data_IF_733942267813
#
_entry.id   IF_733942267813
#
_cell.length_a   1.000
_cell.length_b   1.000
_cell.length_c   1.000
_cell.angle_alpha   90.00
_cell.angle_beta   90.00
_cell.angle_gamma   90.00
#
_symmetry.space_group_name_H-M   'P 1'
#
loop_
_entity.id
_entity.type
_entity.pdbx_description
1 polymer ?
#
# COMPACT_ATOMS: atom_id res chain seq x y z
N UNK A 1 -15.78 -11.51 -0.19
CA UNK A 1 -15.97 -9.98 -0.53
C UNK A 1 -14.50 -9.39 0.10
N UNK A 2 -14.17 -8.29 -0.42
CA UNK A 2 -13.50 -7.89 0.59
C UNK A 2 -13.56 -6.62 1.18
N UNK A 3 -13.13 -7.20 2.74
CA UNK A 3 -13.70 -6.70 4.10
C UNK A 3 -12.75 -5.52 4.37
N UNK A 4 -13.88 -4.23 3.84
CA UNK A 4 -13.02 -3.14 4.56
C UNK A 4 -11.16 -2.61 4.24
N UNK A 5 -10.51 -3.74 3.39
CA UNK A 5 -9.56 -3.31 2.99
C UNK A 5 -8.79 -1.92 2.02
N UNK A 6 -8.24 -0.97 3.02
CA UNK A 6 -7.79 0.50 2.19
C UNK A 6 -7.77 0.03 0.39
N UNK A 7 -8.64 0.94 -0.15
CA UNK A 7 -8.21 0.89 -2.13
C UNK A 7 -7.88 2.47 -2.39
N UNK A 8 -6.89 1.64 -3.27
CA UNK A 8 -6.67 3.19 -4.33
C UNK A 8 -7.69 3.86 -4.71
N UNK A 9 -8.19 5.16 -4.53
CA UNK A 9 -9.24 6.21 -5.10
C UNK A 9 -9.74 5.96 -6.52
N UNK A 10 -10.67 5.16 -6.96
CA UNK A 10 -10.96 5.76 -8.67
C UNK A 10 -10.32 4.13 -8.84
N UNK A 11 -10.10 3.07 -8.14
CA UNK A 11 -9.62 1.30 -8.67
C UNK A 11 -10.42 0.64 -7.65
N UNK A 12 -10.11 -0.52 -8.17
CA UNK A 12 -10.48 -1.73 -7.41
C UNK A 12 -8.90 -2.20 -6.33
N UNK A 13 -8.03 -1.90 -6.79
CA UNK A 13 -6.79 -2.09 -6.34
C UNK A 13 -6.61 -2.14 -4.93
N UNK A 14 -6.43 -2.89 -3.98
CA UNK A 14 -5.90 -2.75 -2.21
C UNK A 14 -4.43 -2.41 -2.43
N UNK A 15 -4.44 -1.42 -1.24
CA UNK A 15 -2.86 -1.16 -1.11
C UNK A 15 -2.44 -2.30 -0.52
N UNK A 16 -2.57 -3.49 0.19
CA UNK A 16 -1.78 -4.46 0.77
C UNK A 16 -1.70 -5.25 -0.71
N UNK A 17 -2.00 -5.68 -1.89
CA UNK A 17 -1.35 -5.83 -3.06
C UNK A 17 -0.33 -4.73 -3.61
N UNK A 18 -0.21 -3.43 -3.45
CA UNK A 18 0.65 -2.80 -3.91
C UNK A 18 2.00 -2.69 -2.97
N UNK A 19 1.26 -3.10 -2.11
CA UNK A 19 2.71 -3.36 -0.62
C UNK A 19 3.00 -4.68 -1.18
N UNK A 20 2.25 -5.93 -1.22
CA UNK A 20 2.52 -6.92 -0.90
C UNK A 20 3.97 -6.73 -2.45
N UNK A 21 3.11 -6.14 -3.91
CA UNK A 21 4.58 -6.22 -5.08
C UNK A 21 5.76 -5.57 -4.90
N UNK A 22 5.99 -4.72 -3.74
CA UNK A 22 7.04 -4.21 -3.47
C UNK A 22 7.83 -4.91 -2.68
N UNK A 23 7.59 -5.44 -1.79
CA UNK A 23 8.20 -6.80 -0.40
C UNK A 23 8.51 -7.38 -1.91
N UNK A 24 7.66 -7.88 -2.94
CA UNK A 24 8.66 -8.94 -4.18
C UNK A 24 9.48 -8.56 -4.80
N UNK A 25 9.76 -6.81 -4.88
CA UNK A 25 10.86 -6.66 -5.55
C UNK A 25 10.30 -5.55 -6.76
N UNK A 26 9.22 -5.59 -6.76
CA UNK A 26 8.50 -5.03 -8.25
C UNK A 26 9.09 -3.11 -8.32
N UNK A 27 9.01 -2.55 -9.07
CA UNK A 27 9.54 -1.46 -8.81
C UNK A 27 8.27 -0.50 -9.21
N UNK A 28 8.64 0.58 -8.72
CA UNK A 28 7.01 2.03 -8.23
C UNK A 28 6.59 1.91 -9.91
N UNK A 29 7.15 1.95 -10.38
CA UNK A 29 6.79 2.59 -12.37
C UNK A 29 5.99 1.01 -12.72
N UNK A 30 6.28 -0.12 -12.18
CA UNK A 30 6.14 -1.61 -12.94
C UNK A 30 4.82 -1.69 -12.34
N UNK A 31 4.78 -1.77 -10.66
CA UNK A 31 3.55 -1.51 -10.38
C UNK A 31 2.40 -0.61 -11.07
N UNK A 32 2.79 0.46 -11.03
CA UNK A 32 1.94 1.32 -11.63
C UNK A 32 1.46 1.18 -12.62
N UNK A 33 2.09 0.59 -14.18
CA UNK A 33 1.79 0.02 -14.73
C UNK A 33 0.56 -1.18 -14.98
N UNK A 34 1.33 -2.21 -14.22
CA UNK A 34 0.56 -3.44 -13.88
C UNK A 34 -0.76 -3.49 -13.31
N UNK A 35 -0.91 -2.37 -12.02
CA UNK A 35 -2.04 -2.31 -11.65
C UNK A 35 -3.20 -1.19 -12.58
N UNK A 36 -3.10 -0.34 -13.34
CA UNK A 36 -3.04 0.89 -14.50
C UNK A 36 -3.40 1.94 -13.01
N UNK A 37 -2.59 2.40 -12.38
CA UNK A 37 -2.81 3.11 -11.45
C UNK A 37 -1.65 4.24 -11.89
N UNK A 38 -1.52 5.37 -10.96
CA UNK A 38 -0.32 6.18 -11.73
C UNK A 38 0.82 6.30 -10.22
N UNK A 39 2.17 6.84 -10.43
CA UNK A 39 2.97 6.10 -9.48
C UNK A 39 2.81 7.36 -8.35
N UNK A 40 1.80 7.82 -8.61
CA UNK A 40 1.52 8.78 -6.66
C UNK A 40 0.59 8.35 -6.06
N UNK A 41 -0.54 7.09 -6.96
CA UNK A 41 -1.30 6.29 -6.00
C UNK A 41 -0.49 5.41 -5.10
N UNK A 42 0.72 4.54 -5.67
CA UNK A 42 1.97 3.57 -5.11
C UNK A 42 2.67 4.35 -3.84
N UNK A 43 3.08 5.77 -4.24
CA UNK A 43 3.24 6.30 -3.17
C UNK A 43 2.80 6.42 -1.89
N UNK A 44 1.28 7.26 -2.17
CA UNK A 44 0.25 7.26 -1.79
C UNK A 44 0.01 5.96 -0.72
N UNK A 45 0.00 5.01 -1.59
CA UNK A 45 0.27 3.29 -0.61
C UNK A 45 0.98 3.40 0.34
N UNK A 46 2.48 3.55 0.23
CA UNK A 46 3.53 3.52 1.09
C UNK A 46 3.27 4.37 2.21
N UNK A 47 2.62 5.64 1.90
CA UNK A 47 2.57 6.84 2.75
C UNK A 47 1.68 6.51 4.00
N UNK A 48 0.81 5.62 3.63
CA UNK A 48 -0.72 5.16 4.41
C UNK A 48 0.20 4.18 4.66
N UNK A 49 0.58 3.35 4.73
CA UNK A 49 1.21 2.45 5.88
C UNK A 49 2.29 2.94 6.83
N UNK A 50 3.05 3.43 6.21
CA UNK A 50 3.37 4.44 7.08
C UNK A 50 3.20 5.21 8.18
N UNK A 51 2.17 5.81 7.69
CA UNK A 51 1.45 6.46 8.88
C UNK A 51 0.88 5.27 9.96
N UNK A 52 0.29 3.99 9.44
CA UNK A 52 0.17 3.24 10.31
C UNK A 52 0.97 2.52 11.25
N UNK A 53 2.25 2.43 10.78
CA UNK A 53 2.88 2.44 11.50
C UNK A 53 3.88 3.27 12.54
N UNK A 54 4.19 4.10 11.70
CA UNK A 54 4.22 5.13 12.89
C UNK A 54 3.07 5.68 13.64
N UNK A 55 1.79 5.56 14.24
CA UNK A 55 0.88 5.71 14.63
C UNK A 55 0.66 4.37 16.27
N UNK A 56 1.16 3.31 15.64
CA UNK A 56 1.51 1.95 16.26
C UNK A 56 2.28 2.54 17.58
N UNK A 57 1.74 2.72 18.88
CA UNK A 57 2.53 2.87 20.28
C UNK A 57 2.79 1.45 20.47
N UNK A 58 4.37 0.91 20.04
CA UNK A 58 4.75 -0.57 20.58
C UNK A 58 4.78 -0.02 21.77
N UNK A 59 4.20 -0.98 22.64
CA UNK A 59 4.04 -1.51 23.76
C UNK A 59 4.95 -3.03 23.90
N UNK A 60 6.17 -2.09 24.62
CA UNK A 60 7.50 -3.45 24.79
C UNK A 60 7.02 -4.16 26.35
N UNK A 61 6.11 -5.06 26.27
CA UNK A 61 5.97 -5.54 27.66
C UNK A 61 7.33 -6.04 27.82
N UNK A 62 8.25 -5.97 28.80
CA UNK A 62 9.29 -5.87 29.24
C UNK A 62 9.02 -6.96 30.19
#
# INVERSE_FOLDING_TARGET
MRHGKPVIKGTRVPVDIILGSLAGGMGVKEIAEEYGTQKEDVLAAIEYAAKIVAKEEIKVYA
#
